data_IF_687057225073
#
_entry.id   IF_687057225073
#
_cell.length_a   1.000
_cell.length_b   1.000
_cell.length_c   1.000
_cell.angle_alpha   90.00
_cell.angle_beta   90.00
_cell.angle_gamma   90.00
#
_symmetry.space_group_name_H-M   'P 1'
#
loop_
_entity.id
_entity.type
_entity.pdbx_description
1 polymer ?
#
# COMPACT_ATOMS: atom_id res chain seq x y z
N UNK A 1 17.09 -11.13 2.66
CA UNK A 1 17.21 -9.60 3.63
C UNK A 1 16.33 -8.81 3.40
N UNK A 2 15.49 -8.12 4.25
CA UNK A 2 14.25 -7.47 3.97
C UNK A 2 14.99 -6.10 4.03
N UNK A 3 14.00 -5.36 3.50
CA UNK A 3 14.42 -3.72 3.05
C UNK A 3 13.32 -2.62 3.27
N UNK A 4 13.14 -1.35 4.15
CA UNK A 4 12.42 -0.72 4.25
C UNK A 4 12.42 0.68 3.30
N UNK A 5 11.77 1.24 2.41
CA UNK A 5 11.62 2.01 1.56
C UNK A 5 10.66 2.91 1.99
N UNK A 6 11.10 4.37 2.49
CA UNK A 6 10.04 5.25 2.98
C UNK A 6 10.02 6.65 1.65
N UNK A 7 9.08 6.56 0.69
CA UNK A 7 9.00 7.56 0.26
C UNK A 7 7.84 9.26 0.98
N UNK A 8 8.57 10.33 0.68
CA UNK A 8 7.53 11.32 1.27
C UNK A 8 7.89 12.46 0.50
N UNK A 9 6.83 13.48 0.27
CA UNK A 9 6.90 14.27 -0.01
C UNK A 9 5.17 15.46 -0.06
N UNK A 10 4.83 16.65 -0.60
CA UNK A 10 4.00 17.24 -0.61
C UNK A 10 2.53 16.41 -1.35
N UNK A 11 1.25 17.22 -1.61
CA UNK A 11 0.46 16.63 -1.84
C UNK A 11 0.30 16.75 -3.64
N UNK A 12 0.35 16.57 -4.28
CA UNK A 12 0.15 15.86 -5.67
C UNK A 12 1.94 15.47 -6.42
N UNK A 13 2.48 15.48 -5.72
CA UNK A 13 4.07 14.89 -5.56
C UNK A 13 4.10 13.27 -6.11
N UNK A 14 2.82 12.54 -6.21
CA UNK A 14 3.04 11.29 -7.08
C UNK A 14 3.17 10.09 -6.18
N UNK A 15 3.07 9.96 -4.89
CA UNK A 15 3.14 9.20 -3.58
C UNK A 15 2.26 7.87 -4.20
N UNK A 16 1.17 8.29 -4.00
CA UNK A 16 0.61 6.98 -4.38
C UNK A 16 0.11 6.57 -5.58
N UNK A 17 0.88 7.21 -6.91
CA UNK A 17 1.33 6.54 -8.52
C UNK A 17 2.36 5.64 -7.83
N UNK A 18 3.02 6.01 -6.93
CA UNK A 18 4.72 5.47 -6.99
C UNK A 18 4.15 3.90 -6.08
N UNK A 19 3.35 3.96 -4.95
CA UNK A 19 2.70 3.33 -4.62
C UNK A 19 1.93 1.71 -5.41
N UNK A 20 1.47 2.50 -6.27
CA UNK A 20 0.57 1.74 -7.20
C UNK A 20 1.24 0.96 -8.17
N UNK A 21 2.16 2.17 -8.79
CA UNK A 21 3.16 1.43 -9.55
C UNK A 21 4.09 0.10 -8.85
N UNK A 22 4.70 0.42 -7.79
CA UNK A 22 5.50 -0.38 -6.67
C UNK A 22 4.40 -2.43 -6.81
N UNK A 23 3.13 -1.60 -6.35
CA UNK A 23 2.35 -2.94 -6.36
C UNK A 23 1.80 -3.77 -7.69
N UNK A 24 1.69 -2.95 -8.63
CA UNK A 24 1.50 -3.66 -9.96
C UNK A 24 2.54 -4.37 -10.36
N UNK A 25 4.19 -3.62 -10.24
CA UNK A 25 5.56 -4.58 -10.99
C UNK A 25 5.59 -5.62 -10.06
N UNK A 26 5.54 -5.37 -8.34
CA UNK A 26 5.80 -6.79 -7.95
C UNK A 26 4.89 -7.88 -8.31
N UNK A 27 3.47 -7.82 -7.99
CA UNK A 27 2.30 -8.62 -8.46
C UNK A 27 2.23 -8.84 -10.25
N UNK A 28 2.79 -8.37 -10.55
CA UNK A 28 3.45 -9.06 -12.53
C UNK A 28 4.35 -9.79 -11.97
N UNK A 29 5.07 -10.10 -11.74
CA UNK A 29 6.49 -10.69 -11.31
C UNK A 29 5.85 -11.99 -10.01
N UNK A 30 4.18 -12.18 -9.85
CA UNK A 30 3.63 -13.58 -9.21
C UNK A 30 4.39 -13.33 -7.69
N UNK A 31 4.48 -12.31 -7.46
CA UNK A 31 5.11 -12.07 -5.37
C UNK A 31 3.94 -11.43 -5.28
N UNK A 32 3.46 -12.26 -4.04
CA UNK A 32 2.74 -12.35 -3.61
C UNK A 32 2.81 -11.01 -2.00
N UNK A 33 1.65 -10.29 -2.09
CA UNK A 33 2.17 -8.45 -1.26
C UNK A 33 0.62 -8.08 -1.25
N UNK A 34 0.92 -7.52 -0.16
CA UNK A 34 -0.68 -6.38 0.41
C UNK A 34 -0.21 -5.33 -0.30
N UNK A 35 -1.39 -3.93 -0.57
CA UNK A 35 -1.56 -2.60 -0.73
C UNK A 35 -2.52 -2.44 0.76
N UNK A 36 -2.03 -1.27 1.54
CA UNK A 36 -2.39 -0.72 2.64
C UNK A 36 -3.13 0.42 2.33
N UNK A 37 -3.91 1.15 2.89
CA UNK A 37 -4.11 2.60 3.04
C UNK A 37 -5.05 3.26 3.82
N UNK A 38 -5.08 3.88 3.91
CA UNK A 38 -6.19 4.64 5.36
C UNK A 38 -6.54 5.70 4.80
N UNK A 39 -8.43 6.29 5.13
CA UNK A 39 -8.85 7.26 4.85
C UNK A 39 -9.04 7.76 3.07
N UNK A 40 -8.90 6.31 2.41
CA UNK A 40 -9.29 6.86 0.85
C UNK A 40 -10.68 6.67 0.76
N UNK A 41 -11.33 8.16 0.58
CA UNK A 41 -12.52 8.69 0.22
C UNK A 41 -13.93 7.90 -0.41
N UNK A 42 -12.79 6.77 -1.56
CA UNK A 42 -13.94 6.32 -2.09
C UNK A 42 -13.71 4.54 -2.22
N UNK A 43 -13.60 3.94 -0.58
CA UNK A 43 -13.76 3.02 -0.17
C UNK A 43 -12.37 2.40 0.29
N UNK A 44 -11.58 1.14 0.46
CA UNK A 44 -10.41 1.04 0.82
C UNK A 44 -9.66 0.58 -0.84
N UNK A 45 -9.48 1.41 -1.31
CA UNK A 45 -8.28 1.86 -2.71
C UNK A 45 -7.08 2.97 -2.21
N UNK A 46 -6.70 2.80 -3.36
CA UNK A 46 -5.59 3.77 -3.71
C UNK A 46 -5.92 4.43 -4.35
N UNK A 47 -5.47 5.36 -5.01
CA UNK A 47 -6.47 6.35 -6.23
C UNK A 47 -5.40 7.64 -6.74
N UNK A 48 -4.62 7.32 -7.76
CA UNK A 48 -3.67 8.69 -8.01
C UNK A 48 -4.46 9.38 -9.28
N UNK A 49 -3.64 10.77 -8.62
CA UNK A 49 -4.10 11.68 -9.56
C UNK A 49 -3.87 11.67 -11.13
N UNK A 50 -3.42 10.77 -11.83
CA UNK A 50 -3.34 10.41 -13.40
C UNK A 50 -4.41 9.14 -13.32
N UNK A 51 -5.37 8.80 -12.44
CA UNK A 51 -6.67 8.05 -13.13
C UNK A 51 -6.35 6.62 -13.22
N UNK A 52 -5.11 6.22 -12.48
CA UNK A 52 -4.90 4.56 -11.50
C UNK A 52 -5.26 4.27 -10.42
N UNK A 53 -5.39 3.56 -10.04
CA UNK A 53 -6.44 2.98 -8.60
C UNK A 53 -6.17 1.10 -8.87
N UNK A 54 -6.25 0.92 -7.38
CA UNK A 54 -5.80 -0.30 -7.10
C UNK A 54 -6.62 -0.47 -5.41
N UNK A 55 -7.27 -2.04 -5.77
CA UNK A 55 -7.91 -2.17 -4.32
C UNK A 55 -6.81 -2.28 -3.16
N UNK A 56 -6.87 -2.03 -2.05
CA UNK A 56 -6.21 -2.35 -1.05
C UNK A 56 -7.37 -2.33 0.04
N UNK A 57 -6.30 -3.07 1.44
CA UNK A 57 -6.67 -3.24 2.85
C UNK A 57 -6.91 -1.86 3.45
N UNK A 58 -7.74 -1.48 4.13
CA UNK A 58 -7.94 -0.39 5.04
C UNK A 58 -7.16 -0.93 6.65
N UNK A 59 -6.73 0.08 6.65
CA UNK A 59 -5.84 0.09 7.97
C UNK A 59 -6.55 1.21 9.07
N UNK A 60 -7.30 0.42 9.99
CA UNK A 60 -8.10 1.52 11.30
C UNK A 60 -7.23 1.67 12.08
N UNK A 61 -7.28 2.34 13.25
CA UNK A 61 -6.84 2.14 14.35
C UNK A 61 -7.39 1.30 15.01
N UNK A 62 -5.84 0.29 15.79
CA UNK A 62 -5.60 -0.90 16.48
C UNK A 62 -6.06 -2.10 15.49
N UNK A 63 -4.93 -1.88 14.16
CA UNK A 63 -5.04 -2.74 13.72
C UNK A 63 -3.68 -2.99 13.73
N UNK A 64 -3.39 -4.15 13.76
CA UNK A 64 -2.04 -5.42 14.01
C UNK A 64 -1.59 -5.34 12.72
N UNK A 65 -0.86 -4.58 12.04
CA UNK A 65 0.04 -4.98 10.99
C UNK A 65 0.39 -6.28 11.15
N UNK A 66 1.38 -6.49 12.11
CA UNK A 66 2.16 -7.51 11.90
C UNK A 66 1.47 -9.01 11.91
N UNK A 67 0.00 -9.05 12.69
CA UNK A 67 -0.84 -9.94 12.71
C UNK A 67 -1.41 -10.37 11.43
N UNK A 68 -1.98 -8.95 10.66
CA UNK A 68 -2.23 -8.62 9.58
C UNK A 68 -1.28 -9.22 8.21
N UNK A 69 0.14 -9.26 8.21
CA UNK A 69 1.12 -10.19 7.57
C UNK A 69 1.36 -11.64 8.05
N UNK A 70 0.99 -12.02 9.04
CA UNK A 70 1.24 -13.55 9.24
C UNK A 70 -0.05 -14.22 8.79
N UNK A 71 -1.12 -13.74 8.74
CA UNK A 71 -2.57 -14.26 8.04
C UNK A 71 -2.77 -14.19 7.08
N UNK A 72 -1.80 -13.41 6.35
CA UNK A 72 -1.18 -13.59 4.97
C UNK A 72 -0.52 -14.19 4.39
N UNK A 73 0.65 -15.02 5.33
CA UNK A 73 1.32 -15.81 4.73
C UNK A 73 1.10 -16.89 3.89
N UNK A 74 2.03 -16.76 2.73
CA UNK A 74 3.69 -16.71 2.79
C UNK A 74 3.44 -14.85 1.87
N UNK A 75 3.89 -14.00 2.31
CA UNK A 75 4.27 -12.38 2.23
C UNK A 75 5.42 -11.74 1.63
N UNK A 76 5.67 -11.50 0.61
CA UNK A 76 6.85 -11.01 0.01
C UNK A 76 6.72 -9.41 -0.08
N UNK A 77 6.20 -8.87 0.08
CA UNK A 77 5.83 -7.36 -0.05
C UNK A 77 4.95 -6.53 1.15
N UNK A 78 5.20 -5.57 1.27
CA UNK A 78 3.72 -4.77 1.69
C UNK A 78 4.28 -3.12 1.43
N UNK A 79 2.91 -2.75 0.85
CA UNK A 79 3.00 -1.39 0.37
C UNK A 79 1.80 -0.72 0.81
N UNK A 80 2.39 0.54 1.86
CA UNK A 80 1.47 1.39 2.84
C UNK A 80 1.23 2.57 2.29
N UNK A 81 0.20 2.87 1.37
CA UNK A 81 0.09 4.36 0.97
C UNK A 81 -0.73 5.19 2.52
N UNK A 82 -0.60 6.28 2.59
CA UNK A 82 -0.77 7.42 3.50
C UNK A 82 -0.32 7.13 4.82
N UNK A 83 0.52 6.40 5.11
CA UNK A 83 1.08 5.52 6.45
C UNK A 83 1.23 6.68 7.56
N UNK A 84 1.54 8.40 7.33
CA UNK A 84 1.47 8.83 8.15
C UNK A 84 0.10 9.07 9.39
N UNK A 85 -1.25 8.32 8.61
CA UNK A 85 -1.62 8.38 9.35
C UNK A 85 -2.33 6.51 9.93
N UNK A 86 -1.19 5.78 9.98
CA UNK A 86 -0.96 4.65 10.30
C UNK A 86 -1.59 4.34 11.89
#
# INVERSE_FOLDING_TARGET
MATLRFSFGTMGSGKSTMALQIHHNLASRDLYGLLLTTLDREGAQVTSRLGVAAQAIEVVPGLDLYKLAVDHWPLHYLVCDEAQFY
#
